data_IF_356370916847
#
_entry.id   IF_356370916847
#
_cell.length_a   1.000
_cell.length_b   1.000
_cell.length_c   1.000
_cell.angle_alpha   90.00
_cell.angle_beta   90.00
_cell.angle_gamma   90.00
#
_symmetry.space_group_name_H-M   'P 1'
#
loop_
_entity.id
_entity.type
_entity.pdbx_description
1 polymer ?
#
# COMPACT_ATOMS: atom_id res chain seq x y z
N UNK A 1 -20.12 2.78 1.09
CA UNK A 1 -19.75 2.61 3.01
C UNK A 1 -18.30 3.03 3.11
N UNK A 2 -18.37 3.63 3.80
CA UNK A 2 -17.35 4.21 4.54
C UNK A 2 -16.26 2.61 5.54
N UNK A 3 -14.88 2.53 5.28
CA UNK A 3 -14.38 1.56 6.51
C UNK A 3 -13.94 2.07 7.57
N UNK A 4 -13.79 1.99 8.48
CA UNK A 4 -13.56 2.17 9.84
C UNK A 4 -11.76 1.83 9.08
N UNK A 5 -10.97 2.76 10.18
CA UNK A 5 -9.84 2.76 9.80
C UNK A 5 -9.09 1.35 10.94
N UNK A 6 -8.69 0.49 9.99
CA UNK A 6 -8.12 -0.70 10.64
C UNK A 6 -7.07 -1.27 9.92
N UNK A 7 -6.16 -2.05 11.09
CA UNK A 7 -4.24 -2.76 10.29
C UNK A 7 -4.89 -4.47 10.58
N UNK A 8 -4.73 -5.08 9.15
CA UNK A 8 -4.73 -6.29 9.09
C UNK A 8 -3.08 -6.65 8.93
N UNK A 9 -2.57 -7.88 9.60
CA UNK A 9 -1.36 -9.17 9.41
C UNK A 9 -1.98 -9.68 8.24
N UNK A 10 -1.15 -10.04 7.47
CA UNK A 10 -0.99 -11.31 6.72
C UNK A 10 -0.08 -12.24 6.95
N UNK A 11 -0.13 -13.62 5.72
CA UNK A 11 0.66 -14.30 5.61
C UNK A 11 2.52 -14.12 5.43
N UNK A 12 2.59 -13.24 5.24
CA UNK A 12 4.44 -12.53 5.44
C UNK A 12 4.13 -11.50 6.07
N UNK A 13 5.11 -11.50 7.33
CA UNK A 13 5.33 -11.27 8.37
C UNK A 13 5.84 -9.73 8.21
N UNK A 14 4.92 -8.79 8.92
CA UNK A 14 5.36 -7.13 8.60
C UNK A 14 4.58 -7.02 7.87
N UNK A 15 4.27 -7.51 6.60
CA UNK A 15 3.11 -6.90 5.50
C UNK A 15 2.03 -6.50 5.88
N UNK A 16 1.41 -5.30 5.90
CA UNK A 16 0.38 -4.97 6.40
C UNK A 16 -0.73 -4.46 5.80
N UNK A 17 -2.04 -4.67 5.81
CA UNK A 17 -3.21 -3.98 4.94
C UNK A 17 -3.52 -3.29 5.75
N UNK A 18 -3.76 -2.35 5.08
CA UNK A 18 -4.82 -1.04 5.98
C UNK A 18 -6.12 -0.65 5.36
N UNK A 19 -7.40 -0.12 5.94
CA UNK A 19 -8.53 -0.37 5.46
C UNK A 19 -8.53 1.37 6.17
N UNK A 20 -8.54 1.96 4.87
CA UNK A 20 -8.53 3.41 5.13
C UNK A 20 -10.25 4.39 5.08
N UNK A 21 -10.47 4.80 5.72
CA UNK A 21 -11.89 5.88 5.66
C UNK A 21 -11.80 6.97 4.94
N UNK A 22 -12.62 6.88 3.82
CA UNK A 22 -13.40 7.38 2.70
C UNK A 22 -14.25 8.59 2.90
N UNK A 23 -14.54 9.55 3.10
CA UNK A 23 -15.34 10.61 3.23
C UNK A 23 -15.70 11.14 2.16
N UNK A 24 -16.98 10.54 1.33
CA UNK A 24 -17.41 11.19 0.15
C UNK A 24 -18.45 12.26 0.20
N UNK A 25 -18.79 12.82 -0.56
CA UNK A 25 -20.23 13.57 -0.51
C UNK A 25 -20.23 14.37 -2.34
N UNK A 26 -21.15 14.77 -2.67
CA UNK A 26 -21.28 15.51 -4.36
C UNK A 26 -19.88 16.14 -5.10
N UNK A 27 -19.28 16.31 -4.57
CA UNK A 27 -17.77 16.66 -5.06
C UNK A 27 -16.86 16.08 -4.86
N UNK A 28 -16.80 14.86 -4.76
CA UNK A 28 -15.94 14.12 -4.84
C UNK A 28 -15.61 12.90 -3.43
N UNK A 29 -14.58 13.08 -2.93
CA UNK A 29 -13.80 12.14 -1.74
C UNK A 29 -12.58 12.83 -0.96
N UNK A 30 -12.69 12.23 0.16
CA UNK A 30 -11.17 13.13 1.03
C UNK A 30 -10.62 11.82 2.08
N UNK A 31 -9.80 11.83 2.26
CA UNK A 31 -9.56 10.88 2.98
C UNK A 31 -8.33 11.20 3.78
N UNK A 32 -7.81 10.63 5.14
CA UNK A 32 -6.41 10.79 5.90
C UNK A 32 -5.62 9.72 5.06
N UNK A 33 -4.36 9.63 4.16
CA UNK A 33 -3.95 9.09 3.64
C UNK A 33 -3.01 8.14 4.44
N UNK A 34 -2.14 9.31 5.11
CA UNK A 34 -1.32 8.82 6.33
C UNK A 34 -1.97 9.45 7.56
N UNK A 35 -2.10 8.94 8.45
CA UNK A 35 -2.00 9.71 9.96
C UNK A 35 -1.07 9.35 11.26
N UNK A 36 -0.47 9.47 11.79
CA UNK A 36 0.43 8.58 12.59
C UNK A 36 0.07 8.26 13.68
N UNK A 37 -0.74 8.91 14.48
CA UNK A 37 -1.08 8.56 16.19
C UNK A 37 -2.24 7.50 15.84
N UNK A 38 -3.39 8.23 14.53
CA UNK A 38 -4.12 7.17 14.78
C UNK A 38 -3.84 5.55 14.28
N UNK A 39 -2.84 5.35 13.52
CA UNK A 39 -1.96 4.44 12.73
C UNK A 39 -1.16 2.97 13.67
N UNK A 40 -0.80 4.45 14.58
CA UNK A 40 0.10 3.40 15.52
C UNK A 40 -0.68 2.71 16.88
N UNK A 41 -2.09 3.87 17.01
CA UNK A 41 -3.39 3.24 18.27
C UNK A 41 -3.25 1.66 17.24
N UNK A 42 -3.19 1.39 16.21
CA UNK A 42 -3.79 0.47 15.65
C UNK A 42 -2.84 -0.68 14.68
N UNK A 43 -1.52 -0.31 15.62
CA UNK A 43 -0.41 -1.33 15.15
C UNK A 43 0.04 -1.42 13.94
N UNK A 44 0.03 -0.32 13.46
CA UNK A 44 1.50 0.48 12.77
C UNK A 44 2.39 0.31 13.13
N UNK A 45 3.72 0.04 12.39
CA UNK A 45 5.09 0.86 13.25
C UNK A 45 5.03 2.13 12.95
N UNK A 46 5.66 2.94 13.48
CA UNK A 46 6.18 4.35 13.42
C UNK A 46 7.50 4.73 12.85
N UNK A 47 6.93 5.04 11.70
CA UNK A 47 8.08 5.72 10.68
C UNK A 47 7.86 6.94 10.36
N UNK A 48 9.03 7.50 9.68
CA UNK A 48 9.42 8.89 9.24
C UNK A 48 9.52 8.45 7.69
N UNK A 49 8.77 9.06 6.85
CA UNK A 49 8.38 8.87 5.44
C UNK A 49 9.62 10.01 5.01
N UNK A 50 10.75 9.82 4.24
CA UNK A 50 11.47 10.87 3.57
C UNK A 50 11.45 11.06 2.28
N UNK A 51 10.67 10.25 1.71
CA UNK A 51 10.55 10.66 0.54
C UNK A 51 8.70 10.27 -0.02
N UNK A 52 8.08 10.76 -1.28
CA UNK A 52 6.96 10.36 -0.96
C UNK A 52 7.15 10.67 -3.23
N UNK A 53 6.86 9.35 -3.62
CA UNK A 53 6.99 9.46 -5.14
C UNK A 53 5.08 9.21 -5.47
N UNK A 54 4.67 9.68 -6.70
CA UNK A 54 3.74 9.55 -7.45
C UNK A 54 4.08 8.61 -8.79
N UNK A 55 3.02 7.40 -8.91
CA UNK A 55 2.93 6.77 -10.28
C UNK A 55 2.15 6.97 -11.03
N UNK A 56 1.70 7.94 -11.88
CA UNK A 56 0.23 8.17 -12.67
C UNK A 56 0.41 6.94 -14.12
N UNK A 57 -0.36 6.18 -14.04
CA UNK A 57 -0.41 5.23 -15.51
C UNK A 57 -2.30 5.49 -15.83
N UNK A 58 -1.42 5.68 -17.29
CA UNK A 58 -2.76 6.34 -17.93
C UNK A 58 -3.43 5.11 -18.74
N UNK A 59 -2.88 3.87 -18.79
CA UNK A 59 -3.68 2.81 -19.30
C UNK A 59 -3.97 1.74 -18.31
N UNK A 60 -5.05 0.99 -18.50
CA UNK A 60 -5.40 -0.47 -17.98
C UNK A 60 -4.71 -1.14 -18.37
N UNK A 61 -3.90 -1.85 -17.17
CA UNK A 61 -3.39 -3.33 -17.55
C UNK A 61 -1.81 -2.46 -17.42
N UNK A 62 -1.38 -1.09 -16.94
CA UNK A 62 -0.08 -1.14 -16.86
C UNK A 62 0.84 -2.05 -15.40
N UNK A 63 1.72 -2.77 -15.66
CA UNK A 63 2.52 -3.73 -14.77
C UNK A 63 3.94 -2.95 -14.19
N UNK A 64 3.99 -2.54 -13.10
CA UNK A 64 5.13 -2.51 -12.19
C UNK A 64 5.87 -2.84 -11.35
N UNK A 65 6.74 -3.46 -11.33
CA UNK A 65 7.70 -4.11 -10.72
C UNK A 65 8.07 -5.65 -11.24
N UNK A 66 8.75 -6.60 -10.29
CA UNK A 66 8.61 -6.73 -9.02
C UNK A 66 9.97 -5.74 -8.61
N UNK A 67 9.77 -5.09 -7.39
CA UNK A 67 11.16 -4.66 -6.60
C UNK A 67 11.08 -4.79 -5.69
N UNK A 68 12.46 -5.01 -5.18
CA UNK A 68 12.56 -5.10 -3.84
C UNK A 68 13.59 -4.91 -2.93
N UNK A 69 13.67 -3.60 -2.17
CA UNK A 69 14.37 -2.82 -1.99
C UNK A 69 15.18 -2.78 -0.18
N UNK A 70 16.09 -2.28 -0.40
CA UNK A 70 16.17 -2.26 1.41
C UNK A 70 15.62 -0.90 2.55
N UNK A 71 14.45 -0.35 2.34
CA UNK A 71 13.80 0.07 3.09
C UNK A 71 12.46 -0.30 2.62
N UNK A 72 11.61 0.01 4.12
CA UNK A 72 10.16 -0.63 4.00
C UNK A 72 9.35 1.24 3.09
N UNK A 73 8.35 0.36 2.74
CA UNK A 73 7.36 1.79 1.96
C UNK A 73 5.62 1.37 2.60
N UNK A 74 5.34 2.91 1.89
CA UNK A 74 3.87 2.54 2.25
C UNK A 74 3.42 3.13 0.93
N UNK A 75 2.20 2.64 0.31
CA UNK A 75 1.82 2.42 -0.62
C UNK A 75 0.18 2.10 -0.61
N UNK A 76 -0.19 3.55 -1.49
CA UNK A 76 -1.64 3.63 -1.87
C UNK A 76 -1.86 4.24 -3.00
N UNK A 77 -3.26 3.87 -3.10
CA UNK A 77 -3.91 4.71 -4.46
C UNK A 77 -4.67 5.98 -3.99
N UNK A 78 -4.26 7.08 -5.28
CA UNK A 78 -4.88 7.91 -5.14
C UNK A 78 -6.58 8.29 -6.20
N UNK A 79 -6.50 7.58 -6.83
CA UNK A 79 -7.00 7.39 -7.98
C UNK A 79 -7.43 6.08 -8.71
N UNK A 80 -8.14 5.06 -9.38
CA UNK A 80 -8.36 4.07 -9.86
C UNK A 80 -8.29 2.84 -9.09
N UNK A 81 -7.82 1.66 -9.45
CA UNK A 81 -7.62 0.35 -9.32
C UNK A 81 -6.30 -0.20 -9.10
N UNK A 82 -5.93 -1.35 -8.31
CA UNK A 82 -4.71 -2.04 -8.75
C UNK A 82 -4.85 -3.12 -7.96
N UNK A 83 -4.31 -4.40 -9.07
CA UNK A 83 -4.01 -5.68 -8.13
C UNK A 83 -2.67 -5.30 -7.91
N UNK A 84 -2.59 -5.61 -6.06
CA UNK A 84 -1.26 -5.95 -5.85
C UNK A 84 -0.39 -7.22 -5.86
N UNK A 85 0.63 -7.30 -5.98
CA UNK A 85 0.59 -8.53 -5.45
C UNK A 85 2.56 -8.37 -4.72
N UNK A 86 2.55 -9.13 -3.54
CA UNK A 86 3.80 -9.39 -2.73
C UNK A 86 4.92 -10.49 -2.92
N UNK A 87 5.64 -10.72 -2.82
CA UNK A 87 6.59 -11.86 -2.24
C UNK A 87 7.57 -11.58 -1.31
N UNK A 88 7.48 -12.31 -0.29
CA UNK A 88 8.82 -12.44 0.91
C UNK A 88 10.06 -12.97 0.34
N UNK A 89 10.80 -12.06 0.04
CA UNK A 89 12.46 -12.75 -0.36
C UNK A 89 13.49 -12.09 0.35
N UNK A 90 12.94 -12.26 1.91
CA UNK A 90 13.80 -12.44 2.76
C UNK A 90 14.10 -13.95 3.33
N UNK A 91 15.37 -13.72 3.84
CA UNK A 91 15.65 -15.19 3.88
C UNK A 91 14.72 -15.65 5.92
N UNK A 92 14.50 -17.10 5.69
CA UNK A 92 13.56 -17.62 6.77
C UNK A 92 12.49 -18.24 6.38
N UNK A 93 11.55 -18.79 7.39
CA UNK A 93 10.49 -19.56 7.29
C UNK A 93 9.37 -19.18 6.19
N UNK A 94 9.09 -17.78 6.14
CA UNK A 94 8.67 -17.35 5.43
C UNK A 94 9.20 -16.72 3.61
N UNK A 95 9.89 -17.07 3.93
CA UNK A 95 10.49 -16.92 2.27
C UNK A 95 9.93 -17.72 1.13
N UNK A 96 9.34 -16.59 -0.06
CA UNK A 96 8.46 -17.22 -1.31
C UNK A 96 7.22 -17.57 -0.91
N UNK A 97 6.40 -16.81 0.38
CA UNK A 97 5.23 -16.48 0.70
C UNK A 97 4.64 -15.45 0.00
N UNK A 98 3.91 -15.57 -0.89
CA UNK A 98 2.92 -14.48 -1.65
C UNK A 98 1.64 -13.86 -0.91
N UNK A 99 1.42 -12.85 -1.31
CA UNK A 99 0.19 -12.45 -0.90
C UNK A 99 -0.27 -11.33 -2.01
N UNK A 100 -2.01 -11.04 -2.29
CA UNK A 100 -2.22 -10.39 -3.51
C UNK A 100 -3.71 -9.91 -2.99
N UNK A 101 -3.78 -8.79 -3.05
CA UNK A 101 -4.63 -7.92 -2.65
C UNK A 101 -4.96 -6.65 -3.42
N UNK A 102 -6.31 -6.54 -3.85
CA UNK A 102 -6.83 -5.69 -4.71
C UNK A 102 -7.44 -4.11 -3.83
N UNK A 103 -6.43 -3.06 -4.51
CA UNK A 103 -6.23 -1.80 -3.49
C UNK A 103 -7.14 -0.58 -4.85
N UNK A 104 -8.03 -0.12 -3.58
CA UNK A 104 -8.55 1.03 -4.53
C UNK A 104 -8.68 2.79 -3.37
N UNK A 105 -8.71 4.22 -3.41
CA UNK A 105 -8.44 4.92 -2.64
C UNK A 105 -8.96 4.67 -1.09
N UNK A 106 -9.74 3.11 -0.59
CA UNK A 106 -9.92 2.84 0.81
C UNK A 106 -9.08 1.90 1.57
N UNK A 107 -7.65 1.93 0.55
CA UNK A 107 -7.15 0.20 1.55
C UNK A 107 -5.50 0.90 0.60
N UNK A 108 -4.33 0.71 1.96
CA UNK A 108 -3.52 1.20 1.71
C UNK A 108 -2.26 -0.22 2.43
N UNK A 109 -1.07 -0.61 2.33
CA UNK A 109 -0.04 -1.31 2.13
C UNK A 109 1.14 -1.13 2.88
N UNK A 110 1.87 -1.12 3.85
CA UNK A 110 2.87 -1.26 4.93
C UNK A 110 3.71 -2.36 4.32
N UNK A 111 4.87 -2.05 3.52
CA UNK A 111 5.37 -3.13 2.73
C UNK A 111 7.37 -2.92 3.47
N UNK A 112 7.21 -4.15 4.11
CA UNK A 112 8.76 -4.29 4.98
C UNK A 112 9.52 -5.00 3.89
N UNK A 113 11.11 -3.92 4.20
CA UNK A 113 12.38 -4.06 3.15
C UNK A 113 12.25 -5.91 2.98
N UNK A 114 12.76 -5.95 1.91
CA UNK A 114 13.54 -7.30 1.42
C UNK A 114 12.02 -7.86 0.44
N UNK A 115 10.28 -7.45 0.63
CA UNK A 115 9.60 -8.53 0.39
C UNK A 115 9.58 -7.14 -0.96
N UNK A 116 9.28 -8.26 -2.04
CA UNK A 116 8.70 -7.52 -3.48
C UNK A 116 7.48 -7.15 -3.58
N UNK A 117 7.62 -6.01 -4.25
CA UNK A 117 6.43 -5.11 -4.13
C UNK A 117 6.25 -5.21 -5.89
N UNK A 118 4.80 -5.24 -6.11
CA UNK A 118 4.43 -5.24 -7.60
C UNK A 118 2.50 -4.81 -8.00
N UNK A 119 2.40 -4.08 -9.07
CA UNK A 119 1.12 -3.59 -9.29
C UNK A 119 0.68 -4.09 -10.59
N UNK A 120 -0.74 -4.63 -10.71
CA UNK A 120 -1.13 -4.02 -12.04
C UNK A 120 -1.99 -3.12 -12.01
N UNK A 121 -2.14 -1.97 -13.32
CA UNK A 121 -3.48 -1.68 -12.94
C UNK A 121 -4.87 -1.86 -13.57
N UNK A 122 -6.12 -1.73 -12.46
CA UNK A 122 -7.47 -2.04 -13.30
C UNK A 122 -8.08 -1.57 -13.69
N UNK A 123 -8.18 0.19 -13.71
CA UNK A 123 -8.60 0.87 -14.62
C UNK A 123 -7.50 2.13 -15.16
N UNK A 124 -7.97 2.72 -16.04
CA UNK A 124 -7.05 3.75 -17.00
C UNK A 124 -6.68 5.10 -15.87
N UNK A 125 -6.06 6.27 -15.84
CA UNK A 125 -5.57 6.94 -15.01
C UNK A 125 -5.49 6.36 -13.74
N UNK A 126 -4.68 5.44 -13.27
CA UNK A 126 -4.81 5.30 -11.85
C UNK A 126 -3.51 5.68 -11.63
N UNK A 127 -3.80 6.56 -10.66
CA UNK A 127 -2.48 7.05 -9.48
C UNK A 127 -2.61 6.47 -8.40
N UNK A 128 -0.78 5.91 -8.21
CA UNK A 128 -0.38 5.55 -7.12
C UNK A 128 0.24 6.25 -6.20
N UNK A 129 0.61 6.24 -5.26
CA UNK A 129 1.70 7.09 -4.25
C UNK A 129 2.04 6.12 -3.44
N UNK A 130 3.30 6.26 -3.34
CA UNK A 130 4.64 5.30 -1.92
C UNK A 130 5.22 6.29 -1.35
N UNK A 131 5.24 5.98 -0.56
CA UNK A 131 6.24 6.93 0.30
C UNK A 131 7.69 5.88 1.24
N UNK A 132 8.13 6.14 0.86
CA UNK A 132 9.86 5.60 1.16
C UNK A 132 10.20 5.82 2.28
N UNK A 133 10.65 4.50 3.67
CA UNK A 133 10.82 5.22 4.66
C UNK A 133 12.41 4.27 4.74
N UNK A 134 13.43 5.25 5.08
CA UNK A 134 14.63 4.86 5.34
C UNK A 134 14.94 3.78 7.32
N UNK A 135 15.61 2.82 7.38
CA UNK A 135 15.84 2.77 8.14
C UNK A 135 17.38 2.98 8.70
#
# INVERSE_FOLDING_TARGET
MTKELEVHTTEIPGLLILDLPVHGDNRGWFKENWQREKMLARGLPDFSPIQNNISFNAARGTTRGIHAEPWDKYVSVASGRIFGAWVDLRKGDSFGRTVTVELGPDTAVYVPRGVGNSFQTLEDNTAYTLSLIHI
#
